data_IF_907311622114
#
_entry.id   IF_907311622114
#
_cell.length_a   1.000
_cell.length_b   1.000
_cell.length_c   1.000
_cell.angle_alpha   90.00
_cell.angle_beta   90.00
_cell.angle_gamma   90.00
#
_symmetry.space_group_name_H-M   'P 1'
#
loop_
_entity.id
_entity.type
_entity.pdbx_description
1 polymer ?
#
# COMPACT_ATOMS: atom_id res chain seq x y z
N UNK A 1 -4.91 -13.95 -18.52
CA UNK A 1 -3.65 -13.22 -17.40
C UNK A 1 -4.10 -12.29 -16.43
N UNK A 2 -4.01 -12.51 -14.76
CA UNK A 2 -5.09 -11.78 -14.11
C UNK A 2 -3.94 -10.43 -14.07
N UNK A 3 -4.07 -9.41 -13.50
CA UNK A 3 -3.41 -8.02 -13.31
C UNK A 3 -2.69 -8.82 -12.07
N UNK A 4 -1.37 -8.51 -11.75
CA UNK A 4 -0.05 -8.56 -10.82
C UNK A 4 -1.13 -7.84 -9.97
N UNK A 5 -1.31 -8.71 -8.70
CA UNK A 5 -1.54 -8.49 -7.30
C UNK A 5 -0.77 -7.37 -6.98
N UNK A 6 -1.45 -6.34 -6.01
CA UNK A 6 -0.44 -5.21 -5.78
C UNK A 6 -0.47 -5.29 -4.13
N UNK A 7 1.19 -5.54 -3.72
CA UNK A 7 1.70 -5.67 -2.99
C UNK A 7 2.60 -5.38 -2.22
N UNK A 8 2.61 -4.17 -1.50
CA UNK A 8 3.69 -2.98 -1.08
C UNK A 8 4.76 -2.92 -1.08
N UNK A 9 5.52 -4.58 -0.20
CA UNK A 9 6.67 -4.83 -0.86
C UNK A 9 7.24 -4.88 -2.21
N UNK A 10 6.56 -5.07 -3.26
CA UNK A 10 6.99 -4.67 -4.82
C UNK A 10 7.53 -3.68 -4.83
N UNK A 11 6.85 -2.46 -4.48
CA UNK A 11 7.08 -1.23 -5.25
C UNK A 11 7.74 -0.20 -3.94
N UNK A 12 7.64 -0.72 -2.57
CA UNK A 12 8.66 0.11 -1.60
C UNK A 12 9.75 -0.92 -1.45
N UNK A 13 10.82 0.23 -1.55
CA UNK A 13 11.84 -0.54 -0.75
C UNK A 13 12.58 -0.16 0.71
N UNK A 14 13.25 -0.44 1.79
CA UNK A 14 13.55 -0.39 2.60
C UNK A 14 14.72 -1.08 3.03
N UNK A 15 15.50 -0.31 3.51
CA UNK A 15 17.12 -0.66 4.07
C UNK A 15 17.36 0.41 4.87
N UNK A 16 18.38 -0.31 5.58
CA UNK A 16 19.10 0.43 6.92
C UNK A 16 19.07 -0.83 8.38
N UNK A 17 17.83 -1.10 8.17
CA UNK A 17 17.47 -2.64 9.24
C UNK A 17 17.36 -3.95 8.85
N UNK A 18 16.97 -4.67 9.53
CA UNK A 18 16.82 -6.15 9.18
C UNK A 18 14.42 -5.87 8.92
N UNK A 19 14.15 -5.83 7.57
CA UNK A 19 12.69 -5.93 7.41
C UNK A 19 12.32 -7.06 7.23
N UNK A 20 11.17 -7.32 7.97
CA UNK A 20 10.47 -8.33 8.19
C UNK A 20 9.26 -8.55 7.32
N UNK A 21 8.34 -7.25 7.05
CA UNK A 21 7.70 -6.79 6.56
C UNK A 21 7.04 -5.67 5.63
N UNK A 22 6.06 -5.30 4.80
CA UNK A 22 6.04 -3.93 4.04
C UNK A 22 4.40 -4.15 3.96
N UNK A 23 3.48 -3.15 4.58
CA UNK A 23 2.67 -3.76 4.11
C UNK A 23 1.27 -2.48 4.69
N UNK A 24 0.54 -2.33 3.43
CA UNK A 24 0.06 -1.15 3.17
C UNK A 24 -1.78 -1.44 3.99
N UNK A 25 -1.72 -0.17 4.88
CA UNK A 25 -3.08 -0.24 5.26
C UNK A 25 -4.28 1.32 4.85
N UNK A 26 -5.06 0.66 3.77
CA UNK A 26 -6.25 1.42 3.75
C UNK A 26 -6.96 2.28 4.62
N UNK A 27 -7.31 1.89 5.42
CA UNK A 27 -8.34 2.00 6.89
C UNK A 27 -7.41 3.66 7.53
N UNK A 28 -6.15 3.59 7.47
CA UNK A 28 -5.44 4.59 7.78
C UNK A 28 -4.14 5.27 7.39
N UNK A 29 -4.69 5.18 5.91
CA UNK A 29 -3.99 5.92 4.89
C UNK A 29 -2.68 5.45 4.81
N UNK A 30 -1.83 4.60 5.64
CA UNK A 30 -0.70 4.25 5.60
C UNK A 30 0.57 3.03 5.44
N UNK A 31 1.43 3.13 5.58
CA UNK A 31 2.18 2.03 5.01
C UNK A 31 3.03 1.60 6.41
N UNK A 32 2.71 0.41 6.47
CA UNK A 32 3.58 -0.37 8.00
C UNK A 32 4.65 -1.13 7.82
N UNK A 33 5.87 -0.47 8.17
CA UNK A 33 7.33 -1.64 7.84
C UNK A 33 7.63 -1.94 9.64
N UNK A 34 7.63 -3.49 9.31
CA UNK A 34 7.79 -4.13 10.61
C UNK A 34 9.52 -4.56 10.44
N UNK A 35 9.91 -4.27 11.51
CA UNK A 35 11.61 -4.27 11.47
C UNK A 35 12.00 -4.93 12.59
N UNK A 36 13.33 -5.63 12.58
CA UNK A 36 13.84 -6.21 13.61
C UNK A 36 15.25 -5.65 13.95
N UNK A 37 15.20 -3.96 15.04
CA UNK A 37 16.17 -3.46 15.30
C UNK A 37 16.78 -4.02 16.27
N UNK A 38 18.12 -4.68 15.94
CA UNK A 38 18.66 -5.11 17.34
C UNK A 38 19.68 -4.03 17.73
N UNK A 39 20.33 -2.94 17.11
CA UNK A 39 20.73 -1.87 17.44
C UNK A 39 20.63 -0.63 16.88
N UNK A 40 20.78 0.80 17.38
CA UNK A 40 20.41 1.91 16.97
C UNK A 40 20.54 1.90 15.37
N UNK A 41 19.98 3.09 14.18
CA UNK A 41 20.02 3.33 13.05
C UNK A 41 19.19 3.91 12.33
N UNK A 42 19.47 4.21 11.00
CA UNK A 42 18.20 4.61 10.03
C UNK A 42 17.91 3.94 9.05
N UNK A 43 17.02 3.73 8.95
CA UNK A 43 15.78 3.33 7.75
C UNK A 43 16.07 4.44 6.81
N UNK A 44 16.30 3.71 5.50
CA UNK A 44 16.33 4.45 4.38
C UNK A 44 15.27 4.13 3.51
N UNK A 45 14.16 4.35 3.25
CA UNK A 45 12.54 4.02 2.34
C UNK A 45 12.38 4.74 1.20
N UNK A 46 11.72 4.24 0.46
CA UNK A 46 11.54 4.60 -1.03
C UNK A 46 10.09 4.25 -1.34
N UNK A 47 9.39 5.37 -1.24
CA UNK A 47 8.29 4.72 -1.62
C UNK A 47 7.17 5.41 -2.94
N UNK A 48 7.04 4.77 -3.46
CA UNK A 48 5.83 4.68 -4.61
C UNK A 48 4.32 5.09 -4.30
N UNK A 49 3.92 6.62 -5.27
CA UNK A 49 2.70 7.01 -5.79
C UNK A 49 1.57 5.57 -6.09
N UNK A 50 1.55 4.32 -6.35
CA UNK A 50 0.95 3.33 -6.77
C UNK A 50 0.26 2.71 -5.39
N UNK A 51 1.72 3.01 -3.90
CA UNK A 51 0.71 2.10 -2.85
C UNK A 51 0.40 3.43 -1.89
N UNK A 52 1.30 4.59 -1.93
CA UNK A 52 1.36 5.21 -0.80
C UNK A 52 1.32 7.04 -1.53
N UNK A 53 0.42 7.83 -1.29
CA UNK A 53 0.82 9.39 -1.92
C UNK A 53 0.98 10.07 -0.61
N UNK A 54 1.66 11.29 -0.67
CA UNK A 54 1.58 12.15 0.11
C UNK A 54 0.95 13.45 0.21
N UNK A 55 0.56 14.13 1.48
CA UNK A 55 -0.42 15.05 1.32
C UNK A 55 0.00 15.99 0.62
N UNK A 56 -1.14 17.27 0.23
CA UNK A 56 -1.32 17.95 -0.66
C UNK A 56 -0.17 19.05 -0.54
N UNK A 57 0.63 19.27 0.56
CA UNK A 57 1.66 19.71 0.72
C UNK A 57 3.24 18.82 0.21
N UNK A 58 2.96 17.58 -0.06
CA UNK A 58 3.88 16.70 -0.58
C UNK A 58 5.13 16.39 0.40
N UNK A 59 4.31 16.79 2.09
CA UNK A 59 4.63 15.89 2.85
C UNK A 59 4.01 14.35 3.22
N UNK A 60 4.90 13.63 4.50
CA UNK A 60 4.45 12.39 5.01
C UNK A 60 4.49 12.60 6.65
N UNK A 61 3.86 11.94 7.34
CA UNK A 61 3.67 11.59 8.77
C UNK A 61 4.67 9.99 9.09
N UNK A 62 5.68 10.10 10.28
CA UNK A 62 6.09 8.93 10.38
C UNK A 62 6.43 8.83 11.70
N UNK A 63 5.52 7.30 12.19
CA UNK A 63 5.42 7.05 13.61
C UNK A 63 6.66 6.04 13.56
N UNK A 64 6.91 5.98 15.15
CA UNK A 64 7.77 4.55 15.49
C UNK A 64 6.97 4.49 16.58
N UNK A 65 6.89 2.48 16.36
CA UNK A 65 5.64 2.29 17.30
C UNK A 65 4.79 3.30 18.09
N UNK A 66 3.79 3.53 17.35
CA UNK A 66 3.24 4.46 17.12
C UNK A 66 3.22 5.90 18.19
N UNK A 67 4.71 6.24 18.19
CA UNK A 67 5.15 7.81 18.69
C UNK A 67 5.14 8.50 17.16
N UNK A 68 5.30 9.52 16.91
CA UNK A 68 5.72 10.52 15.92
C UNK A 68 7.03 10.84 16.00
N UNK A 69 7.87 10.95 15.03
CA UNK A 69 9.30 11.26 15.08
C UNK A 69 9.78 12.07 13.85
N UNK A 70 10.66 12.91 14.16
CA UNK A 70 11.58 13.59 12.93
C UNK A 70 11.83 12.83 11.95
N UNK A 71 12.09 13.09 11.09
CA UNK A 71 12.95 12.24 9.77
C UNK A 71 12.82 13.59 8.50
N UNK A 72 14.27 12.79 7.97
CA UNK A 72 14.33 13.58 6.71
C UNK A 72 13.75 13.11 5.36
N UNK A 73 13.27 14.35 4.29
CA UNK A 73 12.38 13.63 3.10
C UNK A 73 13.22 14.39 2.09
N UNK A 74 13.42 13.59 1.08
CA UNK A 74 13.83 13.99 -0.06
C UNK A 74 12.40 13.38 -1.09
N UNK A 75 11.48 14.15 -1.34
CA UNK A 75 10.51 13.41 -2.54
C UNK A 75 10.23 12.86 -1.94
N UNK A 76 10.26 11.37 -2.51
CA UNK A 76 9.53 10.08 -2.31
C UNK A 76 10.15 9.23 -1.42
N UNK A 77 11.91 9.74 -0.97
CA UNK A 77 12.91 9.10 -0.14
C UNK A 77 12.91 9.59 1.33
N UNK A 78 12.90 8.93 2.28
CA UNK A 78 12.70 9.22 3.44
C UNK A 78 14.00 8.74 4.23
N UNK A 79 14.44 9.19 5.40
CA UNK A 79 15.62 8.42 6.21
C UNK A 79 15.03 8.64 8.00
N UNK A 80 14.89 7.74 7.97
CA UNK A 80 14.26 7.58 9.36
C UNK A 80 15.06 7.12 10.52
N UNK A 81 15.74 7.37 11.47
CA UNK A 81 15.99 7.24 12.74
C UNK A 81 15.39 5.83 13.81
N UNK A 82 16.23 5.43 13.79
CA UNK A 82 15.00 4.40 14.43
C UNK A 82 16.23 3.72 15.84
N UNK A 83 15.64 3.30 16.68
CA UNK A 83 15.96 2.58 18.35
C UNK A 83 16.05 1.16 18.83
N UNK A 84 17.12 0.88 18.71
CA UNK A 84 17.41 -0.24 19.19
C UNK A 84 16.16 -0.56 19.94
N UNK A 85 15.63 -2.21 19.63
CA UNK A 85 14.30 -2.57 20.24
C UNK A 85 12.91 -1.67 19.46
N UNK A 86 13.02 -0.83 18.42
CA UNK A 86 12.09 -0.65 17.62
C UNK A 86 11.54 -2.02 16.66
N UNK A 87 10.07 -1.94 17.00
CA UNK A 87 9.76 -3.07 16.36
C UNK A 87 8.69 -2.53 14.74
N UNK A 88 8.04 -1.66 14.46
CA UNK A 88 7.17 -0.57 14.07
C UNK A 88 7.41 0.66 13.10
N UNK A 89 7.55 0.54 12.33
CA UNK A 89 7.89 2.29 11.53
C UNK A 89 6.26 2.42 10.58
N UNK A 90 5.53 3.37 11.16
CA UNK A 90 4.95 3.47 9.88
C UNK A 90 4.37 5.21 9.28
N UNK A 91 4.26 5.12 7.97
CA UNK A 91 4.20 5.81 7.43
C UNK A 91 3.22 6.98 6.88
N UNK A 92 2.40 7.95 7.21
CA UNK A 92 0.60 8.03 7.03
C UNK A 92 1.32 9.18 5.80
N UNK A 93 0.23 9.15 4.81
CA UNK A 93 0.05 9.91 3.60
C UNK A 93 -1.30 10.37 3.21
N UNK A 94 -1.50 11.24 2.28
CA UNK A 94 -3.07 11.40 2.39
C UNK A 94 -4.30 10.13 1.87
N UNK A 95 -3.51 8.53 1.01
CA UNK A 95 -3.93 7.89 0.33
C UNK A 95 -3.44 7.19 0.86
N UNK A 96 -3.98 5.41 0.99
CA UNK A 96 -2.95 3.88 0.86
C UNK A 96 -3.58 3.33 0.18
N UNK A 97 -3.41 2.51 -1.09
CA UNK A 97 -4.00 1.79 -1.88
C UNK A 97 -3.70 0.50 -1.30
N UNK A 98 -4.89 -0.65 -0.98
CA UNK A 98 -4.91 -1.68 -0.17
C UNK A 98 -4.45 -2.99 -1.39
N UNK A 99 -4.17 -3.53 -0.43
CA UNK A 99 -3.44 -4.75 -1.02
C UNK A 99 -4.63 -5.86 -1.13
N UNK A 100 -5.10 -6.03 -2.69
CA UNK A 100 -5.76 -6.56 -2.87
C UNK A 100 -4.90 -8.23 -3.11
N UNK A 101 -4.98 -9.07 -2.61
CA UNK A 101 -4.40 -10.85 -2.56
C UNK A 101 -5.10 -10.75 -4.14
N UNK A 102 -3.97 -12.22 -4.55
CA UNK A 102 -4.53 -12.07 -6.04
C UNK A 102 -5.99 -12.96 -5.64
N UNK A 103 -6.70 -13.24 -4.68
CA UNK A 103 -8.04 -13.96 -5.07
C UNK A 103 -8.71 -13.34 -4.96
N UNK A 104 -8.85 -11.74 -3.95
CA UNK A 104 -9.51 -11.13 -4.15
C UNK A 104 -10.06 -10.38 -5.74
N UNK A 105 -8.65 -10.14 -6.62
CA UNK A 105 -8.59 -9.77 -7.84
C UNK A 105 -9.43 -10.43 -8.51
N UNK A 106 -9.14 -12.28 -8.36
CA UNK A 106 -10.41 -12.41 -9.18
C UNK A 106 -11.45 -12.46 -8.99
N UNK A 107 -11.92 -12.62 -7.58
CA UNK A 107 -13.44 -12.61 -7.41
C UNK A 107 -14.45 -11.30 -7.94
N UNK A 108 -13.38 -9.74 -7.83
CA UNK A 108 -13.61 -8.94 -8.53
C UNK A 108 -13.76 -8.69 -9.86
N UNK A 109 -13.07 -9.42 -10.69
CA UNK A 109 -13.01 -9.29 -12.00
C UNK A 109 -14.02 -10.61 -12.85
N UNK A 110 -13.95 -11.59 -11.76
CA UNK A 110 -15.53 -12.45 -12.34
C UNK A 110 -16.68 -11.86 -11.96
N UNK A 111 -16.73 -10.83 -11.45
CA UNK A 111 -18.14 -10.28 -10.83
C UNK A 111 -18.54 -8.97 -12.14
N UNK A 112 -17.30 -8.44 -12.13
CA UNK A 112 -17.52 -7.60 -13.39
C UNK A 112 -18.43 -8.49 -14.87
N UNK A 113 -17.53 -9.48 -15.05
CA UNK A 113 -17.89 -10.25 -16.22
C UNK A 113 -18.98 -10.78 -16.37
N UNK A 114 -19.70 -11.40 -14.92
CA UNK A 114 -20.58 -11.41 -14.76
C UNK A 114 -22.34 -10.56 -15.28
N UNK A 115 -21.89 -9.63 -14.25
CA UNK A 115 -22.72 -8.57 -14.28
C UNK A 115 -23.17 -7.99 -16.07
N UNK A 116 -22.04 -8.12 -16.87
CA UNK A 116 -21.48 -7.54 -18.25
C UNK A 116 -22.83 -8.35 -18.89
N UNK A 117 -22.10 -9.76 -18.99
CA UNK A 117 -22.92 -10.84 -19.21
C UNK A 117 -24.20 -11.60 -19.44
N UNK A 118 -24.66 -11.01 -17.99
CA UNK A 118 -26.00 -11.14 -17.36
C UNK A 118 -26.61 -9.80 -18.40
N UNK A 119 -26.52 -8.59 -17.96
CA UNK A 119 -26.39 -7.52 -18.48
C UNK A 119 -27.00 -7.53 -20.13
N UNK A 120 -25.85 -7.92 -20.66
CA UNK A 120 -26.35 -8.11 -22.29
C UNK A 120 -27.24 -8.97 -22.95
N UNK A 121 -27.65 -10.02 -22.15
CA UNK A 121 -28.16 -11.39 -22.35
C UNK A 121 -29.91 -10.51 -22.39
N UNK A 122 -30.21 -9.86 -21.07
CA UNK A 122 -31.38 -9.40 -20.91
C UNK A 122 -31.41 -8.22 -21.83
N UNK A 123 -30.83 -7.61 -22.29
CA UNK A 123 -30.88 -6.55 -23.68
C UNK A 123 -31.63 -6.83 -24.46
N UNK A 124 -30.57 -8.22 -25.33
CA UNK A 124 -30.70 -9.00 -26.04
C UNK A 124 -32.51 -9.65 -26.67
N UNK A 125 -32.77 -10.12 -24.96
CA UNK A 125 -34.00 -10.38 -24.77
C UNK A 125 -35.51 -9.63 -25.38
N UNK A 126 -34.79 -8.36 -25.09
CA UNK A 126 -35.91 -7.39 -24.83
C UNK A 126 -36.52 -6.93 -26.43
N UNK A 127 -35.57 -7.34 -27.30
CA UNK A 127 -35.58 -7.19 -28.75
C UNK A 127 -37.05 -7.80 -29.33
N UNK A 128 -38.14 -7.44 -29.32
CA UNK A 128 -39.41 -8.03 -29.74
C UNK A 128 -39.37 -8.66 -31.30
N UNK A 129 -39.20 -9.83 -32.13
CA UNK A 129 -39.56 -10.01 -32.98
C UNK A 129 -41.12 -9.67 -33.45
N UNK A 130 -40.65 -9.00 -34.65
CA UNK A 130 -41.82 -8.51 -35.18
C UNK A 130 -41.98 -9.34 -36.27
#
# INVERSE_FOLDING_TARGET
MAGPSLDAADYISASGASVTSITANADDDSVIIVIDAVDDGELSVQLHDKIIRAFDDGSYFVLIDNEEVEFEQTGTNLTIPYEAGNEKIEIVGSYAVPEFGTIAMIILAVAIVSIIAITAKTRMTLIPKL
#
